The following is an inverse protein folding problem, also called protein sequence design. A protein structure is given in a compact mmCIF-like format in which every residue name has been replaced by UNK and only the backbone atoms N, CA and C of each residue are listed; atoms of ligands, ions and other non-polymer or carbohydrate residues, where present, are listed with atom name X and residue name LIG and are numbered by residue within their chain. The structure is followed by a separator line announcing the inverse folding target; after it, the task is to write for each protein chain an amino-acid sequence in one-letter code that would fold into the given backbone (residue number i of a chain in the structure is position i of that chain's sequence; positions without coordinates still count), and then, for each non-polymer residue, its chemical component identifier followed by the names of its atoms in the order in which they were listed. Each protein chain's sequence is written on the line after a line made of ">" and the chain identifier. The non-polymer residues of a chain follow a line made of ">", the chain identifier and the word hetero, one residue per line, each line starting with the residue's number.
data_IF_374424599357
#
_entry.id   IF_374424599357
#
_cell.length_a   1.000
_cell.length_b   1.000
_cell.length_c   1.000
_cell.angle_alpha   90.00
_cell.angle_beta   90.00
_cell.angle_gamma   90.00
#
_symmetry.space_group_name_H-M   'P 1'
#
loop_
_entity.id
_entity.type
_entity.pdbx_description
1 polymer ?
#
# COMPACT_ATOMS: atom_id res chain seq x y z
N UNK A 1 23.26 0.68 15.70
CA UNK A 1 23.07 0.38 16.02
C UNK A 1 22.65 0.89 15.27
N UNK A 2 21.63 0.92 15.23
CA UNK A 2 20.89 1.09 14.81
C UNK A 2 20.55 0.78 14.02
N UNK A 3 19.81 0.75 14.49
CA UNK A 3 18.67 0.35 14.28
C UNK A 3 18.14 0.76 13.09
N UNK A 4 17.57 1.14 12.92
CA UNK A 4 17.37 1.38 12.10
C UNK A 4 15.68 0.68 11.97
N UNK A 5 14.53 1.33 12.41
CA UNK A 5 13.78 0.36 12.29
C UNK A 5 13.43 1.16 10.66
N UNK A 6 13.04 0.93 10.09
CA UNK A 6 12.42 0.98 8.71
C UNK A 6 11.26 0.22 8.87
N UNK A 7 10.61 0.93 8.27
CA UNK A 7 8.37 1.19 8.14
C UNK A 7 8.45 0.09 7.18
N UNK A 8 8.25 -1.21 7.10
CA UNK A 8 8.00 -2.28 6.11
C UNK A 8 6.36 -2.40 6.46
N UNK A 9 5.66 -2.80 5.09
CA UNK A 9 4.42 -3.54 5.35
C UNK A 9 4.66 -5.09 4.17
N UNK A 10 3.97 -5.72 4.31
CA UNK A 10 4.01 -6.57 3.75
C UNK A 10 2.48 -6.40 2.44
N UNK A 11 3.19 -6.70 0.93
CA UNK A 11 1.63 -6.28 0.12
C UNK A 11 1.47 -7.12 -0.73
N UNK A 12 0.01 -7.94 -0.60
CA UNK A 12 0.42 -9.33 -1.50
C UNK A 12 -0.65 -9.00 -2.76
N UNK A 13 -0.82 -9.21 -3.71
CA UNK A 13 -1.03 -9.45 -4.69
C UNK A 13 -1.51 -10.69 -5.86
N UNK A 14 -2.41 -11.24 -6.15
CA UNK A 14 -2.57 -12.34 -7.06
C UNK A 14 -1.96 -13.56 -6.61
N UNK A 15 -1.71 -13.36 -5.32
CA UNK A 15 -0.97 -14.58 -4.19
C UNK A 15 0.38 -14.63 -4.31
N UNK A 16 1.07 -13.08 -4.78
CA UNK A 16 2.75 -12.68 -4.13
C UNK A 16 2.34 -12.13 -3.09
N UNK A 17 3.72 -12.34 -2.52
CA UNK A 17 3.53 -11.04 -1.18
C UNK A 17 4.68 -10.43 -1.41
N UNK A 18 5.47 -9.19 -1.15
CA UNK A 18 6.44 -8.64 -1.58
C UNK A 18 6.53 -7.67 -0.19
N UNK A 19 7.53 -7.69 0.32
CA UNK A 19 7.84 -6.12 1.23
C UNK A 19 8.13 -4.41 0.78
N UNK A 20 7.68 -4.06 1.04
CA UNK A 20 7.41 -2.64 0.79
C UNK A 20 7.64 -1.79 1.83
N UNK A 21 9.07 -0.60 2.00
CA UNK A 21 9.44 0.09 3.11
C UNK A 21 8.50 1.28 2.20
N UNK A 22 7.83 1.80 3.48
CA UNK A 22 7.40 3.30 3.59
C UNK A 22 7.84 4.54 4.43
N UNK A 23 7.06 5.56 4.29
CA UNK A 23 7.68 6.15 5.33
C UNK A 23 6.28 7.01 6.11
N UNK A 24 5.68 6.97 7.56
CA UNK A 24 4.54 7.39 8.06
C UNK A 24 4.09 8.40 7.43
N UNK A 25 4.76 9.92 7.37
CA UNK A 25 4.68 10.80 6.83
C UNK A 25 4.45 11.00 5.16
N UNK A 26 4.89 9.78 4.67
CA UNK A 26 4.60 9.99 2.93
C UNK A 26 3.00 9.56 2.85
N UNK A 27 2.56 10.00 1.55
CA UNK A 27 0.99 9.88 0.95
C UNK A 27 0.75 8.21 0.58
N UNK A 28 -0.17 7.87 1.37
CA UNK A 28 -0.50 6.52 0.65
C UNK A 28 -0.23 6.22 -0.43
N UNK A 29 -0.54 7.26 -1.40
CA UNK A 29 -0.24 7.08 -2.93
C UNK A 29 1.46 6.88 -3.02
N UNK A 30 2.05 7.39 -2.91
CA UNK A 30 3.62 6.74 -2.78
C UNK A 30 3.67 5.65 -2.93
N UNK A 31 3.32 5.10 -1.91
CA UNK A 31 3.18 3.45 -1.37
C UNK A 31 2.37 2.69 -2.02
N UNK A 32 1.82 2.97 -2.75
CA UNK A 32 0.82 2.26 -3.36
C UNK A 32 1.75 2.40 -5.51
N UNK A 33 1.97 3.41 -5.19
CA UNK A 33 3.13 3.74 -6.90
C UNK A 33 4.34 2.27 -6.58
N UNK A 34 4.76 2.13 -5.53
CA UNK A 34 5.93 1.61 -5.15
C UNK A 34 5.30 0.32 -5.31
N UNK A 35 4.73 -0.46 -4.67
CA UNK A 35 3.49 -1.75 -5.16
C UNK A 35 3.16 -1.76 -5.96
N UNK A 36 2.98 -0.64 -7.02
CA UNK A 36 2.59 -1.42 -8.33
C UNK A 36 3.75 -1.87 -9.20
N UNK A 37 4.77 -0.92 -8.93
CA UNK A 37 6.50 -0.63 -9.29
C UNK A 37 6.77 -2.27 -8.94
N UNK A 38 6.75 -2.54 -7.84
CA UNK A 38 6.82 -3.93 -7.23
C UNK A 38 6.35 -5.00 -7.98
N UNK A 39 5.09 -4.91 -8.17
CA UNK A 39 4.41 -5.98 -8.71
C UNK A 39 4.51 -6.01 -10.19
N UNK A 40 4.94 -5.32 -11.25
CA UNK A 40 4.92 -4.88 -12.56
C UNK A 40 3.63 -4.49 -12.93
N UNK A 41 2.68 -3.57 -12.51
CA UNK A 41 1.56 -3.28 -12.32
C UNK A 41 1.51 -2.37 -13.58
N UNK A 42 -0.08 -2.24 -14.26
CA UNK A 42 0.54 -1.56 -15.27
C UNK A 42 -0.76 -0.61 -15.00
N UNK A 43 0.06 0.70 -15.30
CA UNK A 43 -0.55 1.73 -14.70
C UNK A 43 -1.89 2.34 -14.71
N UNK A 44 -2.29 1.82 -16.03
CA UNK A 44 -3.99 2.02 -16.43
C UNK A 44 -4.97 1.44 -15.28
N UNK A 45 -4.14 0.44 -14.77
CA UNK A 45 -5.13 -0.23 -13.72
C UNK A 45 -5.51 0.26 -12.41
N UNK A 46 -6.69 0.82 -12.07
CA UNK A 46 -7.04 1.96 -10.72
C UNK A 46 -7.46 0.73 -9.74
N UNK A 47 -5.90 0.41 -9.29
CA UNK A 47 -5.88 0.09 -7.69
C UNK A 47 -5.89 0.61 -6.61
N UNK A 48 -5.56 0.30 -5.26
CA UNK A 48 -5.37 0.57 -4.28
C UNK A 48 -5.39 -0.69 -3.59
N UNK A 49 -4.94 0.03 -2.21
CA UNK A 49 -4.19 -0.70 -1.22
C UNK A 49 -5.21 -0.71 -0.11
N UNK A 50 -5.54 -1.98 0.21
CA UNK A 50 -6.52 -2.56 1.36
C UNK A 50 -5.91 -2.93 2.37
N UNK A 51 -6.14 -3.13 3.50
CA UNK A 51 -6.54 -4.18 4.79
C UNK A 51 -6.93 -5.03 4.69
N UNK A 52 -6.59 -6.06 5.50
CA UNK A 52 -6.55 -7.44 5.89
C UNK A 52 -7.97 -7.17 5.50
N UNK A 53 -8.83 -6.36 6.76
CA UNK A 53 -9.78 -6.69 6.78
C UNK A 53 -11.21 -5.84 5.55
N UNK A 54 -10.28 -5.40 4.48
CA UNK A 54 -11.40 -5.00 3.62
C UNK A 54 -11.12 -3.74 3.72
N UNK A 55 -10.81 -2.90 4.20
CA UNK A 55 -10.72 -1.53 4.30
C UNK A 55 -9.97 -0.50 3.36
N UNK A 56 -10.59 -0.40 2.21
CA UNK A 56 -9.50 0.45 1.40
C UNK A 56 -9.09 1.99 1.78
N UNK A 57 -7.63 1.74 1.59
CA UNK A 57 -6.94 3.41 2.33
C UNK A 57 -7.17 4.20 1.13
N UNK A 58 -6.96 5.60 2.17
CA UNK A 58 -6.86 6.83 1.05
C UNK A 58 -5.89 7.54 0.55
N UNK A 59 -6.14 7.18 -0.82
CA UNK A 59 -4.24 7.45 -1.04
C UNK A 59 -4.00 9.29 -0.95
N UNK A 60 -5.16 10.08 -0.86
CA UNK A 60 -4.58 11.56 0.08
C UNK A 60 -4.51 11.49 1.51
N UNK A 61 -4.42 10.61 2.41
CA UNK A 61 -4.06 10.35 3.89
C UNK A 61 -2.32 10.34 3.26
N UNK A 62 -1.44 10.52 4.41
CA UNK A 62 -0.49 10.03 5.18
C UNK A 62 -0.54 8.23 5.62
N UNK A 63 0.47 7.75 5.34
CA UNK A 63 0.65 6.50 6.18
C UNK A 63 0.23 6.30 7.10
N UNK A 64 0.76 7.46 7.90
CA UNK A 64 0.17 7.75 9.49
C UNK A 64 -1.10 7.56 9.75
N UNK A 65 -1.59 8.54 9.12
CA UNK A 65 -3.34 9.10 8.97
C UNK A 65 -3.96 8.01 8.83
N UNK A 66 -3.54 6.61 7.70
CA UNK A 66 -4.34 5.74 6.82
C UNK A 66 -4.20 5.16 8.40
N UNK A 67 -3.97 4.78 8.88
CA UNK A 67 -3.49 3.84 10.28
C UNK A 67 -2.60 2.41 9.66
N UNK A 68 -1.69 3.16 9.50
CA UNK A 68 -0.90 1.72 8.64
C UNK A 68 0.65 1.40 10.07
N UNK A 69 0.79 0.72 10.12
CA UNK A 69 2.04 0.82 10.93
C UNK A 69 2.84 -0.26 10.44
N UNK A 70 4.00 -0.44 10.99
CA UNK A 70 4.96 -1.85 10.57
C UNK A 70 4.43 -3.17 10.56
N UNK A 71 4.87 -3.98 9.84
CA UNK A 71 4.75 -5.09 9.57
C UNK A 71 3.13 -5.81 9.09
N UNK A 72 2.55 -4.10 8.96
CA UNK A 72 1.21 -4.66 8.16
C UNK A 72 0.90 -4.91 7.21
N UNK A 73 0.13 -6.14 6.67
CA UNK A 73 -0.49 -6.70 5.86
C UNK A 73 -1.97 -6.37 4.71
N UNK A 74 -0.98 -5.59 3.73
CA UNK A 74 -1.80 -4.95 2.54
C UNK A 74 -2.11 -5.83 1.58
N UNK A 75 -3.51 -5.47 0.83
CA UNK A 75 -3.74 -6.28 -0.16
C UNK A 75 -3.98 -4.84 -1.42
N UNK A 76 -3.28 -5.46 -2.51
CA UNK A 76 -3.12 -4.47 -3.34
C UNK A 76 -4.53 -4.90 -4.47
N UNK A 77 -5.38 -4.13 -4.91
CA UNK A 77 -7.01 -4.90 -5.74
C UNK A 77 -7.22 -4.11 -6.06
N UNK A 78 -8.29 -3.89 -7.34
CA UNK A 78 -8.95 -3.05 -7.89
C UNK A 78 -9.55 -2.10 -7.08
N UNK A 79 -9.82 -0.48 -6.88
CA UNK A 79 -10.28 0.04 -6.05
C UNK A 79 -12.05 -0.28 -6.45
N UNK A 80 -12.48 0.13 -5.53
CA UNK A 80 -13.86 0.09 -5.52
C UNK A 80 -14.38 1.67 -5.37
N UNK A 81 -14.26 2.75 -5.35
CA UNK A 81 -13.94 4.06 -5.95
C UNK A 81 -13.61 4.88 -6.78
N UNK A 82 -11.99 4.68 -6.98
CA UNK A 82 -11.20 5.84 -7.82
C UNK A 82 -12.49 5.01 -9.38
N UNK A 83 -12.66 3.57 -9.79
CA UNK A 83 -13.02 3.04 -11.13
C UNK A 83 -14.35 3.05 -10.96
N UNK A 84 -14.99 3.86 -10.14
CA UNK A 84 -16.40 3.85 -9.90
C UNK A 84 -17.35 4.89 -10.39
N UNK A 85 -17.15 4.76 -11.81
CA UNK A 85 -18.29 5.83 -12.03
C UNK A 85 -19.31 5.22 -12.94
#
# INVERSE_FOLDING_TARGET
>A
MTDQTRDTVTVTFNGADKEITYQPEALVQALLDHAKQAFGVQSNHLLSLFTEGGTELNDSQTAEAAGMVPGMLLVLRQSTVKGGA
#
